data_IF_619021122387
#
_entry.id   IF_619021122387
#
_cell.length_a   1.000
_cell.length_b   1.000
_cell.length_c   1.000
_cell.angle_alpha   90.00
_cell.angle_beta   90.00
_cell.angle_gamma   90.00
#
_symmetry.space_group_name_H-M   'P 1'
#
loop_
_entity.id
_entity.type
_entity.pdbx_description
1 polymer ?
#
# COMPACT_ATOMS: atom_id res chain seq x y z
N UNK A 1 -2.59 9.48 -2.49
CA UNK A 1 -2.94 9.92 -1.29
C UNK A 1 -1.97 9.72 0.10
N UNK A 2 -1.87 10.44 0.87
CA UNK A 2 -0.78 10.51 2.47
C UNK A 2 0.29 11.39 2.19
N UNK A 3 0.59 11.85 0.85
CA UNK A 3 1.59 12.19 0.58
C UNK A 3 1.83 13.58 0.84
N UNK A 4 2.59 13.98 2.26
CA UNK A 4 2.61 15.41 2.56
C UNK A 4 3.53 16.38 1.74
N UNK A 5 4.47 15.82 0.84
CA UNK A 5 5.35 16.79 0.36
C UNK A 5 4.88 17.18 -0.93
N UNK A 6 4.48 16.37 -1.59
CA UNK A 6 3.85 16.75 -3.34
C UNK A 6 2.29 16.26 -3.23
N UNK A 7 1.40 15.56 -2.12
CA UNK A 7 0.27 15.64 -2.46
C UNK A 7 -1.01 17.06 -2.14
N UNK A 8 -2.17 16.95 -2.30
CA UNK A 8 -3.22 17.69 -1.73
C UNK A 8 -3.31 17.75 -0.18
N UNK A 9 -3.24 18.59 0.36
CA UNK A 9 -2.85 18.65 1.76
C UNK A 9 -4.92 18.91 2.61
N UNK A 10 -5.64 19.24 1.32
CA UNK A 10 -7.12 18.70 1.32
C UNK A 10 -7.27 17.72 1.52
N UNK A 11 -7.31 17.00 0.37
CA UNK A 11 -7.65 15.61 0.55
C UNK A 11 -6.63 15.08 1.53
N UNK A 12 -5.65 15.12 2.03
CA UNK A 12 -4.88 14.25 2.46
C UNK A 12 -5.29 14.36 4.35
N UNK A 13 -5.92 15.85 4.70
CA UNK A 13 -6.83 16.25 5.53
C UNK A 13 -8.04 15.08 5.95
N UNK A 14 -9.07 15.61 4.91
CA UNK A 14 -10.42 15.00 4.46
C UNK A 14 -9.98 12.85 4.63
N UNK A 15 -9.01 12.73 4.04
CA UNK A 15 -8.44 11.10 4.39
C UNK A 15 -8.52 10.52 5.37
N UNK A 16 -7.90 11.41 6.06
CA UNK A 16 -7.38 11.22 8.02
C UNK A 16 -8.55 11.35 8.72
N UNK A 17 -9.46 12.36 8.57
CA UNK A 17 -10.61 12.95 9.47
C UNK A 17 -11.62 11.83 9.03
N UNK A 18 -11.53 11.17 7.83
CA UNK A 18 -12.61 10.30 7.41
C UNK A 18 -12.31 8.70 7.51
N UNK A 19 -11.19 7.81 7.24
CA UNK A 19 -10.69 7.14 7.29
C UNK A 19 -9.71 6.93 8.30
N UNK A 20 -8.71 7.68 9.19
CA UNK A 20 -8.42 7.41 10.29
C UNK A 20 -6.75 7.01 9.68
N UNK A 21 -6.97 6.97 8.24
CA UNK A 21 -5.55 6.41 7.57
C UNK A 21 -4.35 7.68 7.52
N UNK A 22 -3.03 8.20 7.93
CA UNK A 22 -2.29 9.31 8.17
C UNK A 22 -1.09 9.11 7.06
N UNK A 23 -1.12 8.13 6.63
CA UNK A 23 -0.09 7.82 5.96
C UNK A 23 0.66 7.72 4.41
N UNK A 24 1.31 7.88 3.57
CA UNK A 24 1.85 7.84 2.35
C UNK A 24 1.24 6.39 1.99
N UNK A 25 0.04 6.11 1.46
CA UNK A 25 -0.91 5.15 0.66
C UNK A 25 0.45 4.41 -0.92
N UNK A 26 1.71 4.20 -0.32
CA UNK A 26 2.32 3.12 -1.20
C UNK A 26 2.85 2.09 -0.87
N UNK A 27 2.95 1.17 -1.38
CA UNK A 27 3.25 -0.27 -0.88
C UNK A 27 3.67 -1.10 -2.26
N UNK A 28 5.24 -1.35 -1.91
CA UNK A 28 6.07 -2.43 -2.45
C UNK A 28 5.77 -3.88 -2.94
N UNK A 29 4.41 -4.05 -3.19
CA UNK A 29 4.25 -5.91 -2.92
C UNK A 29 4.32 -6.88 -3.14
N UNK A 30 5.29 -6.70 -4.04
CA UNK A 30 6.26 -7.87 -4.90
C UNK A 30 7.34 -7.13 -4.89
N UNK A 31 8.66 -8.15 -5.27
CA UNK A 31 9.52 -8.36 -5.53
C UNK A 31 10.31 -9.42 -6.11
N UNK A 32 10.90 -8.77 -7.27
CA UNK A 32 11.19 -10.05 -8.07
C UNK A 32 12.81 -10.04 -8.45
N UNK A 33 13.15 -10.66 -8.19
CA UNK A 33 15.15 -11.32 -8.54
C UNK A 33 15.83 -12.25 -8.95
N UNK A 34 16.88 -12.18 -9.38
CA UNK A 34 18.06 -13.70 -9.67
C UNK A 34 18.76 -13.11 -8.40
N UNK A 35 18.96 -14.18 -7.78
CA UNK A 35 19.46 -14.41 -6.67
C UNK A 35 21.23 -14.54 -6.53
N UNK A 36 22.35 -13.84 -6.23
CA UNK A 36 23.19 -13.17 -7.14
C UNK A 36 24.17 -14.59 -7.47
N UNK A 37 23.88 -15.40 -6.30
CA UNK A 37 25.02 -16.69 -6.09
C UNK A 37 24.21 -17.68 -7.16
N UNK A 38 23.32 -18.25 -7.10
CA UNK A 38 22.81 -19.19 -8.07
C UNK A 38 22.16 -19.44 -8.65
N UNK A 39 21.79 -17.66 -9.40
CA UNK A 39 20.60 -17.31 -10.08
C UNK A 39 19.24 -17.91 -10.53
N UNK A 40 18.75 -18.39 -9.27
CA UNK A 40 17.67 -18.89 -9.05
C UNK A 40 16.61 -17.09 -9.18
N UNK A 41 15.22 -17.64 -10.00
CA UNK A 41 14.68 -16.50 -9.50
C UNK A 41 13.99 -16.95 -8.18
N UNK A 42 13.98 -15.68 -7.17
CA UNK A 42 13.59 -15.34 -6.04
C UNK A 42 12.03 -14.57 -6.28
N UNK A 43 10.89 -14.98 -5.44
CA UNK A 43 9.93 -13.75 -5.17
C UNK A 43 9.80 -13.96 -3.82
N UNK A 44 9.58 -12.42 -3.49
CA UNK A 44 9.19 -12.10 -2.39
C UNK A 44 7.85 -11.22 -2.56
N UNK A 45 6.75 -12.05 -1.86
CA UNK A 45 5.05 -11.28 -1.62
C UNK A 45 5.00 -10.15 -0.63
N UNK A 46 5.59 -9.55 -0.62
CA UNK A 46 4.55 -8.46 1.11
C UNK A 46 2.90 -8.48 1.15
N UNK A 47 2.43 -8.98 2.44
CA UNK A 47 1.11 -8.83 2.75
C UNK A 47 0.82 -7.11 2.53
N UNK A 48 -0.55 -6.53 2.44
CA UNK A 48 -1.27 -5.49 2.89
C UNK A 48 -0.87 -4.86 4.39
N UNK A 49 -0.80 -4.12 5.00
CA UNK A 49 -0.85 -3.50 6.32
C UNK A 49 -2.27 -3.21 6.72
N UNK A 50 -2.46 -3.44 8.04
CA UNK A 50 -3.87 -2.54 8.53
C UNK A 50 -4.06 -1.34 8.02
N UNK A 51 -3.50 -0.65 8.05
CA UNK A 51 -4.02 0.74 6.92
C UNK A 51 -4.69 0.09 6.01
N UNK A 52 -3.99 -0.43 4.35
CA UNK A 52 -4.24 -0.68 3.55
C UNK A 52 -5.67 -1.04 3.68
N UNK A 53 -6.05 -2.62 4.52
CA UNK A 53 -6.92 -3.02 5.14
C UNK A 53 -8.08 -1.79 5.46
N UNK A 54 -7.92 -1.22 5.91
CA UNK A 54 -9.33 -0.17 6.31
C UNK A 54 -9.51 1.13 5.23
N UNK A 55 -9.10 1.04 4.22
CA UNK A 55 -9.38 1.94 3.19
C UNK A 55 -9.76 0.76 2.81
N UNK A 56 -9.85 -0.78 2.30
CA UNK A 56 -10.31 -1.26 1.52
C UNK A 56 -11.65 -1.54 1.91
N UNK A 57 -11.68 -1.37 3.44
CA UNK A 57 -13.39 -2.05 3.81
C UNK A 57 -13.97 -0.21 3.77
N UNK A 58 -13.22 0.84 4.02
CA UNK A 58 -13.82 1.94 4.08
C UNK A 58 -14.62 2.18 2.66
N UNK A 59 -14.20 2.36 1.04
CA UNK A 59 -14.39 2.30 0.09
C UNK A 59 -14.86 0.95 -0.61
N UNK A 60 -15.39 0.08 0.02
CA UNK A 60 -15.80 -0.96 -0.25
C UNK A 60 -15.02 -2.15 -1.35
N UNK A 61 -13.63 -1.80 -1.10
CA UNK A 61 -12.35 -2.24 -2.73
C UNK A 61 -12.66 -3.56 -2.41
N UNK A 62 -12.89 -4.56 -3.50
CA UNK A 62 -12.24 -5.83 -3.51
C UNK A 62 -11.29 -5.98 -4.48
N UNK A 63 -10.79 -6.21 -4.20
CA UNK A 63 -8.99 -6.52 -4.98
C UNK A 63 -8.71 -7.98 -4.17
N UNK A 64 -8.73 -9.00 -5.17
CA UNK A 64 -8.76 -10.45 -3.87
C UNK A 64 -7.32 -10.78 -4.19
N UNK A 65 -6.83 -9.80 -5.58
CA UNK A 65 -4.81 -10.25 -5.03
C UNK A 65 -4.49 -9.78 -4.21
N UNK A 66 -4.89 -8.62 -3.30
CA UNK A 66 -3.77 -8.60 -2.34
C UNK A 66 -4.59 -8.82 -0.60
N UNK A 67 -5.55 -9.64 -0.99
CA UNK A 67 -6.03 -10.55 -0.06
C UNK A 67 -5.00 -11.50 0.78
#
# INVERSE_FOLDING_TARGET
MGDSKYGDLHQNRALVEKSGVSRLMLHAHKLQFQHPKNLQKIEIIASLDEQWQRLFAFFDWNFTQYY
#
